data_IF_659900691408
#
_entry.id   IF_659900691408
#
_cell.length_a   1.000
_cell.length_b   1.000
_cell.length_c   1.000
_cell.angle_alpha   90.00
_cell.angle_beta   90.00
_cell.angle_gamma   90.00
#
_symmetry.space_group_name_H-M   'P 1'
#
loop_
_entity.id
_entity.type
_entity.pdbx_description
1 polymer ?
#
# COMPACT_ATOMS: atom_id res chain seq x y z
N UNK A 1 26.75 -4.42 51.29
CA UNK A 1 25.12 -3.66 51.08
C UNK A 1 25.09 -3.48 49.69
N UNK A 2 26.55 -2.59 48.95
CA UNK A 2 26.89 -1.50 47.73
C UNK A 2 26.83 -2.28 46.54
N UNK A 3 26.45 -3.81 46.79
CA UNK A 3 26.40 -4.69 45.47
C UNK A 3 25.31 -5.07 44.97
N UNK A 4 24.02 -4.81 45.60
CA UNK A 4 22.96 -5.03 45.79
C UNK A 4 22.48 -3.92 45.21
N UNK A 5 22.67 -2.72 45.81
CA UNK A 5 22.46 -1.01 45.34
C UNK A 5 22.51 -0.86 44.11
N UNK A 6 24.19 -1.20 43.40
CA UNK A 6 24.14 -1.35 41.97
C UNK A 6 23.26 -1.89 40.85
N UNK A 7 23.28 -3.33 41.71
CA UNK A 7 22.11 -4.62 40.64
C UNK A 7 20.91 -3.29 40.53
N UNK A 8 20.45 -3.24 41.38
CA UNK A 8 18.90 -2.34 41.47
C UNK A 8 18.79 -1.02 40.53
N UNK A 9 19.93 -0.56 40.69
CA UNK A 9 20.17 0.74 39.76
C UNK A 9 20.37 0.51 38.02
N UNK A 10 21.09 -0.60 37.82
CA UNK A 10 21.88 -1.27 36.57
C UNK A 10 19.72 -1.73 35.83
N UNK A 11 19.44 -2.16 36.98
CA UNK A 11 17.98 -2.75 36.20
C UNK A 11 17.21 -1.92 36.47
N UNK A 12 17.10 -0.64 36.61
CA UNK A 12 15.84 0.18 36.48
C UNK A 12 16.42 1.09 35.51
N UNK A 13 17.63 1.60 35.02
CA UNK A 13 18.13 1.67 33.83
C UNK A 13 17.56 1.04 32.81
N UNK A 14 17.95 -0.20 32.89
CA UNK A 14 17.60 -1.30 31.45
C UNK A 14 15.86 -0.96 31.04
N UNK A 15 14.99 -0.88 32.15
CA UNK A 15 13.79 -0.54 31.91
C UNK A 15 13.61 0.97 31.86
N UNK A 16 14.34 1.99 32.19
CA UNK A 16 13.85 3.25 31.69
C UNK A 16 14.37 3.47 30.10
N UNK A 17 15.63 2.40 29.74
CA UNK A 17 15.68 2.79 28.17
C UNK A 17 14.99 1.59 27.32
N UNK A 18 14.40 0.56 27.70
CA UNK A 18 13.33 -0.18 27.28
C UNK A 18 12.51 0.38 26.32
N UNK A 19 12.44 1.54 25.76
CA UNK A 19 11.66 2.03 24.50
C UNK A 19 10.69 0.95 24.30
N UNK A 20 9.10 0.87 23.76
CA UNK A 20 8.37 -0.06 23.38
C UNK A 20 8.40 -0.36 22.10
N UNK A 21 9.06 -1.58 21.71
CA UNK A 21 9.20 -2.49 20.60
C UNK A 21 8.07 -2.47 19.70
N UNK A 22 7.13 -1.50 19.14
CA UNK A 22 5.63 -1.71 18.59
C UNK A 22 5.85 -2.41 17.06
N UNK A 23 4.80 -3.35 17.80
CA UNK A 23 4.88 -4.55 16.65
C UNK A 23 4.62 -3.97 14.88
N UNK A 24 5.36 -4.81 14.21
CA UNK A 24 5.11 -4.79 12.58
C UNK A 24 3.57 -5.18 12.32
N UNK A 25 2.73 -6.25 13.59
CA UNK A 25 1.50 -6.03 12.62
C UNK A 25 0.36 -4.88 12.94
N UNK A 26 1.20 -3.40 13.50
CA UNK A 26 -0.24 -2.10 12.82
C UNK A 26 0.59 -2.06 11.70
N UNK A 27 2.23 -1.95 11.54
CA UNK A 27 2.43 -2.01 9.91
C UNK A 27 2.10 -2.90 8.60
N UNK A 28 1.29 -3.79 8.59
CA UNK A 28 0.56 -5.26 8.04
C UNK A 28 -0.48 -4.57 7.38
N UNK A 29 -1.48 -4.02 8.54
CA UNK A 29 -2.87 -3.80 8.50
C UNK A 29 -2.90 -2.57 7.52
N UNK A 30 -1.44 -1.66 8.43
CA UNK A 30 -1.67 0.16 7.77
C UNK A 30 -1.79 -0.10 5.80
N UNK A 31 -0.35 -1.03 5.80
CA UNK A 31 0.15 -1.14 4.19
C UNK A 31 -1.62 -1.97 3.89
N UNK A 32 -2.18 -3.09 3.96
CA UNK A 32 -3.05 -3.70 3.37
C UNK A 32 -3.77 -3.05 3.19
N UNK A 33 -4.43 -2.35 4.22
CA UNK A 33 -5.57 -0.87 4.23
C UNK A 33 -4.97 0.07 2.59
N UNK A 34 -3.55 0.75 2.85
CA UNK A 34 -3.36 1.63 1.95
C UNK A 34 -3.07 0.66 0.63
N UNK A 35 -2.76 -0.42 0.14
CA UNK A 35 -2.60 -0.97 -1.33
C UNK A 35 -3.80 -0.68 -1.90
N UNK A 36 -5.51 -1.62 -0.66
CA UNK A 36 -6.65 -1.25 -1.20
C UNK A 36 -7.01 -0.50 -1.60
N UNK A 37 -6.27 1.20 -0.75
CA UNK A 37 -6.69 2.44 -1.04
C UNK A 37 -6.20 2.12 -2.71
N UNK A 38 -5.30 2.31 -2.98
CA UNK A 38 -4.65 2.54 -3.97
C UNK A 38 -5.79 1.39 -4.83
N UNK A 39 -5.40 0.46 -5.08
CA UNK A 39 -6.74 -0.09 -5.63
C UNK A 39 -7.91 -0.30 -6.09
N UNK A 40 -8.42 0.48 -4.97
CA UNK A 40 -10.31 1.10 -5.16
C UNK A 40 -10.14 2.21 -6.41
N UNK A 41 -8.76 2.96 -5.87
CA UNK A 41 -8.80 4.64 -6.49
C UNK A 41 -8.41 3.96 -8.04
N UNK A 42 -7.35 3.24 -8.70
CA UNK A 42 -7.36 2.89 -10.05
C UNK A 42 -8.51 2.02 -10.64
N UNK A 43 -8.87 1.19 -9.97
CA UNK A 43 -10.59 0.65 -10.48
C UNK A 43 -11.41 1.48 -10.47
N UNK A 44 -11.86 2.58 -9.23
CA UNK A 44 -12.78 3.63 -9.86
C UNK A 44 -12.55 4.60 -11.54
N UNK A 45 -11.05 5.02 -10.81
CA UNK A 45 -10.87 5.89 -11.90
C UNK A 45 -11.26 5.08 -13.57
N UNK A 46 -10.39 3.81 -13.79
CA UNK A 46 -10.59 3.20 -14.95
C UNK A 46 -11.75 2.62 -15.21
N UNK A 47 -13.14 2.22 -14.58
CA UNK A 47 -14.44 1.64 -14.62
C UNK A 47 -14.82 2.85 -14.92
N UNK A 48 -14.90 3.98 -14.38
CA UNK A 48 -15.65 5.60 -14.57
C UNK A 48 -14.77 5.72 -15.99
N UNK A 49 -13.83 5.91 -16.46
CA UNK A 49 -13.39 6.49 -17.52
C UNK A 49 -13.40 5.71 -18.66
N UNK A 50 -13.72 4.12 -18.72
CA UNK A 50 -14.42 3.28 -19.75
C UNK A 50 -15.83 3.25 -20.04
N UNK A 51 -16.16 3.73 -18.72
CA UNK A 51 -18.05 4.03 -18.69
C UNK A 51 -18.03 5.68 -19.84
N UNK A 52 -17.27 6.34 -19.67
CA UNK A 52 -17.37 7.27 -20.44
C UNK A 52 -17.12 6.98 -22.09
N UNK A 53 -16.80 6.32 -22.41
CA UNK A 53 -16.60 5.89 -23.82
C UNK A 53 -15.24 5.89 -24.39
N UNK A 54 -14.21 5.94 -23.51
CA UNK A 54 -13.09 6.17 -23.51
C UNK A 54 -12.57 5.20 -23.82
N UNK A 55 -11.28 4.53 -25.07
CA UNK A 55 -10.91 3.22 -25.02
C UNK A 55 -9.88 2.94 -23.56
N UNK A 56 -10.03 1.00 -24.04
CA UNK A 56 -9.37 0.31 -22.60
C UNK A 56 -7.87 0.89 -22.53
N UNK A 57 -7.10 1.17 -23.50
CA UNK A 57 -5.79 1.89 -23.32
C UNK A 57 -5.51 3.58 -23.25
N UNK A 58 -6.93 3.91 -23.13
CA UNK A 58 -6.68 5.60 -22.91
C UNK A 58 -7.35 5.67 -21.21
N UNK A 59 -8.05 4.66 -21.07
CA UNK A 59 -8.60 4.43 -19.58
C UNK A 59 -7.58 4.19 -18.50
N UNK A 60 -6.80 2.84 -19.24
CA UNK A 60 -5.59 2.83 -18.28
C UNK A 60 -5.04 3.93 -18.43
N UNK A 61 -4.04 4.92 -19.29
CA UNK A 61 -3.04 5.51 -19.13
C UNK A 61 -4.10 6.43 -18.27
N UNK A 62 -4.89 6.96 -18.15
CA UNK A 62 -5.50 8.09 -17.21
C UNK A 62 -5.92 7.53 -15.96
N UNK A 63 -5.90 6.12 -15.53
CA UNK A 63 -6.17 5.75 -14.31
C UNK A 63 -4.72 5.73 -13.66
N UNK A 64 -3.41 5.04 -14.35
CA UNK A 64 -1.77 5.37 -14.09
C UNK A 64 -1.85 6.64 -13.36
N UNK A 65 -1.87 7.58 -14.50
CA UNK A 65 -1.53 8.91 -14.29
C UNK A 65 -2.12 9.69 -12.95
N UNK A 66 -3.92 9.43 -12.65
CA UNK A 66 -4.16 9.94 -11.56
C UNK A 66 -3.68 9.32 -10.40
N UNK A 67 -4.01 8.10 -10.15
CA UNK A 67 -3.07 7.35 -9.63
C UNK A 67 -1.94 7.35 -8.81
N UNK A 68 -0.72 7.38 -10.06
CA UNK A 68 0.30 8.35 -10.01
C UNK A 68 0.54 9.31 -8.68
N UNK A 69 -0.15 10.44 -9.65
CA UNK A 69 -0.81 11.63 -8.98
C UNK A 69 -0.92 11.93 -7.58
N UNK A 70 -2.07 11.24 -7.15
CA UNK A 70 -2.50 10.80 -6.01
C UNK A 70 -1.40 10.31 -5.01
N UNK A 71 -1.31 9.50 -5.27
CA UNK A 71 0.15 8.49 -4.11
C UNK A 71 1.24 9.16 -4.19
N UNK A 72 1.84 9.55 -5.57
CA UNK A 72 3.09 9.97 -5.64
C UNK A 72 4.05 10.27 -3.87
N UNK A 73 3.62 10.79 -3.35
CA UNK A 73 4.32 11.52 -1.86
C UNK A 73 3.97 10.91 -0.96
N UNK A 74 3.84 9.68 -0.76
CA UNK A 74 3.22 9.24 0.37
C UNK A 74 4.43 7.98 0.94
N UNK A 75 5.11 7.84 2.19
CA UNK A 75 6.00 7.25 2.55
C UNK A 75 5.68 5.65 2.19
N UNK A 76 4.45 5.54 2.62
CA UNK A 76 4.29 3.92 2.66
C UNK A 76 4.55 3.23 0.93
N UNK A 77 4.77 4.17 -0.02
CA UNK A 77 5.19 3.52 -1.47
C UNK A 77 6.40 2.21 -1.44
N UNK A 78 7.34 2.67 -0.47
CA UNK A 78 8.59 2.18 -0.44
C UNK A 78 8.27 0.49 0.03
N UNK A 79 6.93 0.38 0.82
CA UNK A 79 6.72 -0.83 1.45
C UNK A 79 6.06 -1.56 0.68
N UNK A 80 5.01 -1.24 -0.54
CA UNK A 80 4.58 -1.82 -1.48
C UNK A 80 4.77 -3.32 -1.87
N UNK A 81 4.38 -3.95 -2.23
CA UNK A 81 4.14 -5.39 -2.80
C UNK A 81 3.32 -5.18 -3.78
N UNK A 82 4.36 -4.68 -5.17
CA UNK A 82 3.47 -4.38 -6.36
C UNK A 82 2.85 -5.63 -7.15
N UNK A 83 3.35 -6.80 -6.64
CA UNK A 83 2.91 -8.01 -7.45
C UNK A 83 1.54 -8.57 -6.71
N UNK A 84 1.67 -7.85 -5.43
CA UNK A 84 -0.08 -8.23 -4.58
C UNK A 84 -1.05 -7.18 -4.57
N UNK A 85 -0.07 -5.64 -5.02
CA UNK A 85 -1.08 -4.19 -5.47
C UNK A 85 -1.28 -5.05 -7.07
N UNK A 86 -0.66 -5.35 -7.83
CA UNK A 86 -1.16 -5.75 -9.37
C UNK A 86 -2.67 -6.57 -9.65
N UNK A 87 -2.41 -7.66 -8.71
CA UNK A 87 -3.48 -8.93 -8.66
C UNK A 87 -4.62 -8.16 -8.11
N UNK A 88 -4.45 -6.86 -6.90
CA UNK A 88 -5.70 -6.53 -6.16
C UNK A 88 -6.45 -5.78 -7.51
N UNK A 89 -5.59 -4.96 -8.10
CA UNK A 89 -6.18 -4.59 -9.32
C UNK A 89 -7.06 -4.85 -10.20
N UNK A 90 -6.68 -6.07 -10.48
CA UNK A 90 -7.24 -7.16 -11.48
C UNK A 90 -8.47 -7.48 -10.77
N UNK A 91 -8.55 -8.14 -9.62
CA UNK A 91 -9.51 -8.57 -8.92
C UNK A 91 -10.76 -7.49 -8.58
N UNK A 92 -10.21 -6.05 -8.30
CA UNK A 92 -10.81 -4.97 -8.00
C UNK A 92 -11.89 -4.96 -9.55
N UNK A 93 -11.12 -4.36 -10.90
CA UNK A 93 -11.31 -4.70 -11.94
C UNK A 93 -12.64 -5.52 -12.31
N UNK A 94 -12.66 -7.06 -12.01
CA UNK A 94 -13.25 -7.74 -12.28
C UNK A 94 -14.51 -7.53 -11.44
N UNK A 95 -14.32 -7.35 -9.92
CA UNK A 95 -15.77 -7.30 -9.57
C UNK A 95 -16.30 -5.48 -9.81
N UNK A 96 -15.72 -5.19 -10.10
CA UNK A 96 -16.49 -3.52 -9.79
C UNK A 96 -16.92 -3.55 -11.65
N UNK A 97 -16.08 -3.85 -12.39
CA UNK A 97 -16.39 -3.53 -13.92
C UNK A 97 -16.84 -4.65 -14.84
N UNK A 98 -16.38 -5.60 -14.28
CA UNK A 98 -17.09 -6.98 -15.05
C UNK A 98 -15.85 -7.21 -16.01
N UNK A 99 -14.43 -6.70 -16.03
CA UNK A 99 -13.23 -6.88 -16.86
C UNK A 99 -12.63 -8.48 -16.03
N UNK A 100 -13.04 -9.45 -16.54
CA UNK A 100 -12.38 -11.00 -16.28
C UNK A 100 -10.32 -11.47 -16.53
N UNK A 101 -10.61 -10.56 -18.04
CA UNK A 101 -9.22 -11.05 -18.56
C UNK A 101 -8.24 -9.84 -18.74
N UNK A 102 -8.53 -9.25 -18.15
CA UNK A 102 -7.08 -7.61 -16.85
C UNK A 102 -5.85 -7.94 -17.72
N UNK A 103 -5.08 -7.63 -18.11
CA UNK A 103 -3.38 -7.88 -18.83
C UNK A 103 -2.54 -7.38 -17.35
N UNK A 104 -2.32 -8.23 -16.43
CA UNK A 104 -1.41 -7.36 -15.48
C UNK A 104 -0.40 -6.82 -15.80
N UNK A 105 0.54 -7.03 -17.01
CA UNK A 105 1.48 -6.86 -17.55
C UNK A 105 1.43 -5.30 -18.16
N UNK A 106 0.15 -4.80 -18.31
CA UNK A 106 -0.56 -3.64 -18.80
C UNK A 106 0.17 -2.01 -17.59
N UNK A 107 0.04 -3.26 -16.38
CA UNK A 107 0.25 -2.41 -14.68
C UNK A 107 2.32 -1.92 -14.78
N UNK A 108 2.24 -2.70 -15.76
CA UNK A 108 4.30 -2.63 -15.33
C UNK A 108 4.88 -1.34 -15.08
N UNK A 109 3.96 0.05 -15.66
CA UNK A 109 4.71 1.85 -15.67
C UNK A 109 3.71 1.66 -14.64
N UNK A 110 2.99 1.18 -13.68
CA UNK A 110 2.74 1.48 -12.13
C UNK A 110 3.57 1.37 -10.88
N UNK A 111 4.12 2.31 -10.86
CA UNK A 111 5.61 2.46 -9.92
C UNK A 111 5.12 4.33 -9.14
N UNK A 112 5.15 3.69 -7.41
CA UNK A 112 5.28 4.78 -7.40
C UNK A 112 6.61 5.26 -6.41
N UNK A 113 7.24 6.45 -6.66
CA UNK A 113 8.77 6.38 -6.40
C UNK A 113 8.35 7.43 -5.24
#
# INVERSE_FOLDING_TARGET
MIKRVFTIITLTLLLLFSSPVYSLDTSSIALEKYTKKISNKFTRTYCNTTKFGISSEGALAFAIGETNKEFKNNKLNKLIDYPLLKNSIANDLENSCQIYDFDISSLENLEFN
#
